data_IF_094622353185
#
_entry.id   IF_094622353185
#
_cell.length_a   1.000
_cell.length_b   1.000
_cell.length_c   1.000
_cell.angle_alpha   90.00
_cell.angle_beta   90.00
_cell.angle_gamma   90.00
#
_symmetry.space_group_name_H-M   'P 1'
#
loop_
_entity.id
_entity.type
_entity.pdbx_description
1 polymer ?
#
# COMPACT_ATOMS: atom_id res chain seq x y z
N UNK A 1 15.03 6.71 53.91
CA UNK A 1 14.94 6.35 52.50
C UNK A 1 15.39 4.90 52.06
N UNK A 2 14.45 3.76 51.93
CA UNK A 2 15.48 2.72 51.59
C UNK A 2 14.95 2.29 49.97
N UNK A 3 16.54 1.50 50.23
CA UNK A 3 17.46 1.38 48.54
C UNK A 3 16.25 0.64 47.97
N UNK A 4 15.46 0.01 48.78
CA UNK A 4 14.22 -0.78 47.48
C UNK A 4 13.26 -0.05 47.29
N UNK A 5 13.09 1.27 47.64
CA UNK A 5 12.05 2.59 47.67
C UNK A 5 12.66 3.29 46.65
N UNK A 6 13.69 3.39 46.33
CA UNK A 6 14.77 4.17 45.27
C UNK A 6 14.89 3.21 43.70
N UNK A 7 15.16 1.78 44.12
CA UNK A 7 14.78 0.88 42.86
C UNK A 7 13.41 0.92 42.37
N UNK A 8 12.58 0.56 43.29
CA UNK A 8 11.03 0.81 42.58
C UNK A 8 10.57 1.86 41.71
N UNK A 9 11.62 3.10 42.23
CA UNK A 9 11.36 4.91 41.12
C UNK A 9 11.59 4.68 40.34
N UNK A 10 13.21 4.32 40.26
CA UNK A 10 13.72 3.72 39.12
C UNK A 10 13.28 2.82 37.62
N UNK A 11 13.11 1.90 38.44
CA UNK A 11 11.89 0.82 37.82
C UNK A 11 10.66 1.58 37.01
N UNK A 12 9.98 2.11 37.65
CA UNK A 12 8.71 3.22 37.23
C UNK A 12 9.20 3.87 36.22
N UNK A 13 10.34 4.87 36.23
CA UNK A 13 10.76 5.80 35.51
C UNK A 13 11.31 5.19 34.23
N UNK A 14 11.79 3.86 34.51
CA UNK A 14 12.37 3.24 32.87
C UNK A 14 10.95 2.51 32.24
N UNK A 15 10.25 2.24 33.35
CA UNK A 15 8.40 1.84 32.62
C UNK A 15 7.96 2.72 32.08
N UNK A 16 7.52 3.68 32.34
CA UNK A 16 7.08 4.93 32.19
C UNK A 16 7.74 5.95 31.88
N UNK A 17 8.82 6.42 31.39
CA UNK A 17 9.71 7.12 31.06
C UNK A 17 9.90 6.71 29.50
N UNK A 18 11.30 6.99 29.53
CA UNK A 18 12.50 6.74 28.42
C UNK A 18 12.36 5.41 27.79
N UNK A 19 12.07 4.27 28.44
CA UNK A 19 12.27 2.97 28.38
C UNK A 19 11.13 2.47 27.65
N UNK A 20 10.03 2.95 28.61
CA UNK A 20 8.77 2.06 28.20
C UNK A 20 8.44 2.73 26.61
N UNK A 21 8.86 3.71 26.35
CA UNK A 21 8.88 4.78 25.16
C UNK A 21 9.72 4.06 23.99
N UNK A 22 10.72 3.76 24.58
CA UNK A 22 11.89 3.13 23.33
C UNK A 22 11.17 1.74 22.93
N UNK A 23 10.50 1.24 23.85
CA UNK A 23 10.52 -0.29 23.05
C UNK A 23 8.87 -0.06 22.52
N UNK A 24 8.03 1.00 22.80
CA UNK A 24 7.37 0.81 21.73
C UNK A 24 7.72 1.19 20.64
N UNK A 25 8.28 2.26 20.39
CA UNK A 25 9.20 2.75 19.31
C UNK A 25 9.71 1.67 18.29
N UNK A 26 10.50 0.94 19.29
CA UNK A 26 11.07 -0.19 18.60
C UNK A 26 10.11 -0.87 17.51
N UNK A 27 9.18 -1.33 18.58
CA UNK A 27 8.04 -2.54 18.74
C UNK A 27 7.40 -1.67 16.78
N UNK A 28 7.08 -0.79 16.86
CA UNK A 28 6.27 -0.54 15.88
C UNK A 28 6.95 0.31 14.18
N UNK A 29 8.25 0.43 14.48
CA UNK A 29 9.62 0.66 13.48
C UNK A 29 9.48 -0.79 13.03
N UNK A 30 9.55 -1.73 13.76
CA UNK A 30 9.82 -3.00 13.63
C UNK A 30 9.11 -3.88 12.52
N UNK A 31 7.77 -3.31 12.96
CA UNK A 31 6.42 -3.56 12.24
C UNK A 31 6.29 -3.08 11.07
N UNK A 32 6.71 -2.08 11.05
CA UNK A 32 6.57 -1.51 9.61
C UNK A 32 7.65 -1.81 8.82
N UNK A 33 8.82 -1.73 9.35
CA UNK A 33 9.90 -2.54 8.69
C UNK A 33 9.85 -3.97 7.74
N UNK A 34 9.25 -4.71 8.53
CA UNK A 34 8.79 -6.03 8.44
C UNK A 34 7.81 -6.12 7.37
N UNK A 35 6.73 -5.22 7.51
CA UNK A 35 5.41 -5.03 6.52
C UNK A 35 5.96 -4.35 4.90
N UNK A 36 6.83 -3.47 5.12
CA UNK A 36 7.50 -3.23 3.98
C UNK A 36 8.35 -4.18 3.68
N UNK A 37 9.24 -4.70 3.62
CA UNK A 37 10.23 -6.04 3.60
C UNK A 37 9.33 -6.93 3.03
N UNK A 38 8.62 -7.59 3.15
CA UNK A 38 7.00 -8.17 2.68
C UNK A 38 6.61 -7.69 1.90
N UNK A 39 6.27 -6.65 1.56
CA UNK A 39 4.99 -5.72 0.85
C UNK A 39 6.55 -5.88 -0.79
N UNK A 40 7.30 -5.37 -0.59
CA UNK A 40 8.76 -5.23 -1.51
C UNK A 40 8.76 -7.27 -2.25
N UNK A 41 8.66 -8.05 -1.14
CA UNK A 41 9.06 -9.01 -1.89
C UNK A 41 7.86 -10.30 -2.24
N UNK A 42 6.79 -9.33 -1.85
CA UNK A 42 5.30 -10.01 -2.84
C UNK A 42 4.60 -9.07 -4.01
N UNK A 43 4.77 -7.97 -3.63
CA UNK A 43 4.21 -7.10 -4.85
C UNK A 43 5.17 -7.25 -6.34
N UNK A 44 6.57 -7.35 -5.64
CA UNK A 44 7.96 -7.80 -6.70
C UNK A 44 8.44 -6.92 -7.76
N UNK A 45 8.90 -6.62 -8.85
CA UNK A 45 9.49 -5.55 -9.55
C UNK A 45 8.25 -5.18 -10.62
N UNK A 46 8.72 -3.98 -10.96
CA UNK A 46 7.80 -3.44 -12.16
C UNK A 46 8.23 -4.25 -13.29
N UNK A 47 6.98 -4.52 -14.01
CA UNK A 47 7.15 -5.45 -15.57
C UNK A 47 7.23 -4.81 -16.48
N UNK A 48 8.31 -4.75 -17.16
CA UNK A 48 8.53 -4.46 -18.83
C UNK A 48 7.55 -4.65 -19.76
N UNK A 49 7.00 -5.70 -19.31
CA UNK A 49 5.59 -5.81 -20.19
C UNK A 49 4.91 -4.70 -20.71
N UNK A 50 4.63 -4.99 -21.84
CA UNK A 50 3.61 -3.44 -22.65
C UNK A 50 2.09 -3.47 -21.70
N UNK A 51 1.74 -2.97 -21.18
CA UNK A 51 0.00 -2.85 -20.68
C UNK A 51 -0.85 -2.72 -21.73
N UNK A 52 -1.53 -3.74 -22.23
CA UNK A 52 -2.60 -3.59 -23.22
C UNK A 52 -3.50 -2.16 -23.41
N UNK A 53 -3.41 -1.95 -24.59
CA UNK A 53 -3.66 -0.92 -24.96
C UNK A 53 -5.87 -1.38 -25.11
N UNK A 54 -6.04 -0.37 -24.22
CA UNK A 54 -7.46 -0.15 -23.95
C UNK A 54 -8.58 0.73 -24.93
N UNK A 55 -7.37 1.66 -26.00
CA UNK A 55 -8.25 2.35 -26.78
C UNK A 55 -8.58 1.81 -27.59
N UNK A 56 -10.20 1.56 -27.71
CA UNK A 56 -11.50 1.10 -28.73
C UNK A 56 -13.07 1.14 -28.62
N UNK A 57 -13.29 0.63 -29.34
CA UNK A 57 -14.81 0.60 -29.09
C UNK A 57 -15.58 0.08 -28.57
N UNK A 58 -16.75 -0.32 -26.99
CA UNK A 58 -16.82 -0.80 -26.11
C UNK A 58 -18.42 -0.88 -25.87
N UNK A 59 -19.09 -1.55 -24.96
CA UNK A 59 -20.58 -1.79 -25.55
C UNK A 59 -21.11 -2.01 -26.48
N UNK A 60 -20.94 -2.67 -27.68
CA UNK A 60 -21.84 -2.63 -28.86
C UNK A 60 -22.75 -3.26 -28.45
N UNK A 61 -24.28 -3.19 -28.77
CA UNK A 61 -25.43 -3.19 -28.62
C UNK A 61 -26.02 -2.20 -27.58
N UNK A 62 -25.17 -1.66 -26.59
CA UNK A 62 -26.35 -0.51 -25.49
C UNK A 62 -26.81 0.24 -26.13
N UNK A 63 -28.07 0.96 -25.86
CA UNK A 63 -28.95 1.60 -26.11
C UNK A 63 -28.18 2.71 -26.32
N UNK A 64 -28.18 4.36 -26.79
CA UNK A 64 -28.02 5.64 -26.59
C UNK A 64 -26.93 5.60 -27.81
N UNK A 65 -26.75 7.46 -27.58
CA UNK A 65 -25.10 7.74 -28.39
C UNK A 65 -24.16 7.20 -27.51
N UNK A 66 -22.88 6.99 -28.33
CA UNK A 66 -21.76 6.69 -27.91
C UNK A 66 -20.72 7.97 -27.03
N UNK A 67 -20.24 7.72 -26.12
CA UNK A 67 -19.38 8.28 -25.47
C UNK A 67 -17.94 8.88 -26.14
N UNK A 68 -17.34 9.41 -25.70
CA UNK A 68 -15.94 9.27 -26.08
C UNK A 68 -15.46 9.92 -24.87
N UNK A 69 -14.53 9.01 -24.47
CA UNK A 69 -13.80 9.18 -22.67
C UNK A 69 -11.91 9.21 -22.96
N UNK A 70 -12.14 10.13 -21.94
CA UNK A 70 -10.46 10.15 -22.20
C UNK A 70 -10.11 9.71 -20.36
N UNK A 71 -9.24 8.59 -20.30
CA UNK A 71 -9.00 8.18 -18.94
C UNK A 71 -7.30 9.12 -18.79
N UNK A 72 -7.45 9.34 -17.73
CA UNK A 72 -5.80 9.79 -17.22
C UNK A 72 -5.82 9.55 -15.50
N UNK A 73 -4.85 8.87 -15.70
CA UNK A 73 -4.33 8.86 -14.02
C UNK A 73 -2.84 8.22 -14.19
N UNK A 74 -2.33 7.42 -13.28
CA UNK A 74 -1.26 6.69 -13.04
C UNK A 74 -1.07 5.00 -14.37
N UNK A 75 -0.21 4.07 -13.78
CA UNK A 75 -0.08 3.06 -14.05
C UNK A 75 -1.42 2.29 -14.07
N UNK A 76 -2.11 2.68 -12.69
CA UNK A 76 -3.45 1.53 -12.60
C UNK A 76 -4.65 2.14 -13.63
N UNK A 77 -4.27 3.41 -14.25
CA UNK A 77 -5.64 3.71 -15.17
C UNK A 77 -5.12 2.74 -16.16
N UNK A 78 -3.74 2.83 -16.67
CA UNK A 78 -3.36 2.44 -18.16
C UNK A 78 -3.71 1.05 -17.75
N UNK A 79 -4.33 -0.04 -16.52
CA UNK A 79 -4.48 -1.35 -17.14
C UNK A 79 -2.92 -1.91 -16.56
N UNK A 80 -1.94 -1.42 -15.70
CA UNK A 80 -0.76 -2.06 -14.72
C UNK A 80 -1.08 -3.26 -14.07
N UNK A 81 -0.92 -4.61 -14.23
CA UNK A 81 -1.38 -5.77 -13.66
C UNK A 81 -2.22 -6.84 -14.47
N UNK A 82 -3.20 -5.92 -15.69
CA UNK A 82 -3.85 -6.88 -15.88
C UNK A 82 -3.21 -7.34 -16.89
N UNK A 83 -3.65 -8.74 -17.39
CA UNK A 83 -3.42 -9.70 -18.65
C UNK A 83 -4.62 -9.35 -19.90
N UNK A 84 -5.48 -8.80 -20.03
CA UNK A 84 -6.59 -8.90 -20.98
C UNK A 84 -6.72 -7.35 -21.12
N UNK A 85 -7.28 -6.89 -22.50
CA UNK A 85 -7.38 -5.85 -22.60
C UNK A 85 -9.34 -5.28 -21.56
N UNK A 86 -9.66 -6.51 -21.71
CA UNK A 86 -11.84 -6.35 -21.26
C UNK A 86 -11.12 -6.48 -19.79
N UNK A 87 -9.97 -6.37 -18.97
CA UNK A 87 -9.58 -5.86 -17.48
C UNK A 87 -9.44 -4.92 -17.37
N UNK A 88 -8.98 -4.05 -18.19
CA UNK A 88 -8.60 -2.25 -18.11
C UNK A 88 -9.17 -1.16 -17.78
N UNK A 89 -9.11 -0.49 -16.82
CA UNK A 89 -10.12 0.44 -16.50
C UNK A 89 -10.90 1.19 -17.34
N UNK A 90 -10.33 1.34 -19.14
CA UNK A 90 -10.54 1.97 -20.21
C UNK A 90 -11.90 1.46 -20.95
N UNK A 91 -11.03 -0.46 -20.72
CA UNK A 91 -12.02 -0.79 -21.36
C UNK A 91 -13.70 -0.95 -20.70
N UNK A 92 -13.56 -1.13 -19.05
CA UNK A 92 -14.76 -1.21 -18.71
C UNK A 92 -16.11 -0.25 -17.98
N UNK A 93 -15.35 1.33 -18.69
CA UNK A 93 -16.20 2.57 -19.11
C UNK A 93 -16.95 2.47 -19.98
#
# INVERSE_FOLDING_TARGET
MGKAAAARKLAAAAAFGGGGLSILGAGIYGVLTAEAKLARRTIGEVSSDPVPDSTGWYGRGRPGPALKIALLGDSSACGYGVDRVEQTPGSLL
#
